data_IF_535092150625
#
_entry.id   IF_535092150625
#
_cell.length_a   1.000
_cell.length_b   1.000
_cell.length_c   1.000
_cell.angle_alpha   90.00
_cell.angle_beta   90.00
_cell.angle_gamma   90.00
#
_symmetry.space_group_name_H-M   'P 1'
#
loop_
_entity.id
_entity.type
_entity.pdbx_description
1 polymer ?
#
# COMPACT_ATOMS: atom_id res chain seq x y z
N UNK A 1 5.12 -15.65 19.24
CA UNK A 1 4.26 -14.15 20.37
C UNK A 1 4.91 -13.05 20.68
N UNK A 2 5.89 -12.96 20.49
CA UNK A 2 6.89 -11.92 21.13
C UNK A 2 7.21 -11.10 19.80
N UNK A 3 7.52 -12.29 18.82
CA UNK A 3 8.42 -11.45 17.30
C UNK A 3 7.04 -10.45 16.80
N UNK A 4 6.23 -10.60 16.42
CA UNK A 4 4.98 -9.89 15.95
C UNK A 4 5.33 -8.67 16.88
N UNK A 5 4.85 -8.64 17.89
CA UNK A 5 4.64 -7.93 18.86
C UNK A 5 5.75 -6.79 18.84
N UNK A 6 7.00 -7.01 18.52
CA UNK A 6 8.38 -6.40 17.68
C UNK A 6 8.25 -6.30 16.43
N UNK A 7 7.68 -6.55 15.49
CA UNK A 7 7.44 -6.30 14.17
C UNK A 7 6.20 -5.06 14.21
N UNK A 8 5.32 -5.50 15.04
CA UNK A 8 4.19 -4.28 15.49
C UNK A 8 5.12 -2.59 15.98
N UNK A 9 6.01 -3.00 16.96
CA UNK A 9 6.73 -1.82 17.48
C UNK A 9 7.39 -1.40 16.67
N UNK A 10 8.40 -1.56 16.06
CA UNK A 10 9.14 -0.75 14.58
C UNK A 10 8.23 -0.63 13.79
N UNK A 11 7.46 -0.86 13.51
CA UNK A 11 6.49 -0.70 12.41
C UNK A 11 6.05 0.84 13.03
N UNK A 12 5.73 0.98 14.19
CA UNK A 12 4.93 1.57 14.84
C UNK A 12 5.89 3.41 14.89
N UNK A 13 7.47 2.89 15.37
CA UNK A 13 8.03 3.67 15.11
C UNK A 13 8.41 4.32 14.24
N UNK A 14 8.51 3.57 12.84
CA UNK A 14 9.44 4.39 11.53
C UNK A 14 7.41 5.44 10.81
N UNK A 15 6.65 4.63 11.41
CA UNK A 15 5.07 5.09 11.20
C UNK A 15 5.40 6.69 11.89
N UNK A 16 5.29 7.00 13.09
CA UNK A 16 5.66 8.00 13.93
C UNK A 16 6.65 8.96 13.39
N UNK A 17 7.97 8.61 12.66
CA UNK A 17 9.07 9.40 12.34
C UNK A 17 9.00 10.08 11.36
N UNK A 18 7.56 9.16 10.43
CA UNK A 18 7.40 9.45 8.80
C UNK A 18 6.03 10.00 9.14
N UNK A 19 5.51 10.81 10.30
CA UNK A 19 4.07 11.12 10.40
C UNK A 19 2.80 10.19 9.63
N UNK A 20 3.37 9.18 9.44
CA UNK A 20 2.16 7.96 8.89
C UNK A 20 1.19 8.16 9.98
N UNK A 21 -0.10 7.40 9.50
CA UNK A 21 -1.09 6.46 9.86
C UNK A 21 -0.93 5.48 10.23
N UNK A 22 -1.23 4.57 8.68
CA UNK A 22 -0.71 3.20 8.41
C UNK A 22 0.54 3.02 7.51
N UNK A 23 0.68 1.68 7.48
CA UNK A 23 1.98 0.97 7.21
C UNK A 23 1.09 0.18 5.81
N UNK A 24 1.50 0.03 4.74
CA UNK A 24 0.44 -0.86 3.46
C UNK A 24 2.07 -2.27 3.61
N UNK A 25 1.61 -3.17 3.91
CA UNK A 25 2.46 -4.45 3.34
C UNK A 25 3.00 -4.33 1.56
N UNK A 26 4.03 -4.55 1.40
CA UNK A 26 4.83 -4.65 0.06
C UNK A 26 5.41 -6.17 -0.30
N UNK A 27 5.07 -6.80 -0.62
CA UNK A 27 5.62 -8.50 -0.70
C UNK A 27 5.38 -8.86 -2.74
N UNK A 28 6.23 -9.56 -2.89
CA UNK A 28 6.07 -10.79 -3.86
C UNK A 28 4.87 -11.81 -3.94
N UNK A 29 3.70 -11.34 -4.60
CA UNK A 29 2.44 -12.63 -4.34
C UNK A 29 1.62 -12.09 -2.59
N UNK A 30 1.52 -11.04 -2.81
CA UNK A 30 1.32 -10.33 -1.49
C UNK A 30 0.22 -10.95 -0.80
N UNK A 31 -0.63 -11.46 -1.49
CA UNK A 31 -1.90 -12.03 -0.53
C UNK A 31 -1.53 -13.01 0.57
N UNK A 32 -0.36 -14.00 0.06
CA UNK A 32 0.02 -15.07 0.59
C UNK A 32 0.74 -14.27 2.26
N UNK A 33 1.68 -13.18 1.65
CA UNK A 33 2.30 -12.87 3.25
C UNK A 33 1.38 -11.97 4.08
N UNK A 34 0.70 -11.38 3.66
CA UNK A 34 -0.53 -10.83 3.84
C UNK A 34 -1.85 -11.56 4.87
N UNK A 35 -2.12 -12.91 4.48
CA UNK A 35 -2.65 -14.32 5.50
C UNK A 35 -2.20 -14.45 6.15
N UNK A 36 -0.59 -14.97 6.37
CA UNK A 36 -0.02 -15.44 7.67
C UNK A 36 -0.09 -14.01 8.54
N UNK A 37 0.28 -12.80 8.10
CA UNK A 37 0.57 -11.83 8.76
C UNK A 37 -0.32 -11.81 9.82
N UNK A 38 -1.96 -11.76 8.85
CA UNK A 38 -3.14 -11.93 9.86
C UNK A 38 -3.44 -12.52 10.46
N UNK A 39 -3.04 -13.78 10.39
CA UNK A 39 -3.34 -14.58 10.85
C UNK A 39 -2.15 -14.71 12.89
N UNK A 40 -1.25 -14.16 12.11
CA UNK A 40 -0.72 -14.05 13.09
C UNK A 40 -0.96 -12.72 13.95
N UNK A 41 -1.57 -11.76 13.95
CA UNK A 41 -1.80 -10.96 14.39
C UNK A 41 -3.09 -11.13 15.33
N UNK A 42 -3.79 -11.80 14.45
CA UNK A 42 -5.43 -12.74 15.38
C UNK A 42 -4.87 -14.00 16.83
N UNK A 43 -4.29 -14.45 16.48
CA UNK A 43 -3.54 -15.50 16.90
C UNK A 43 -3.11 -14.82 18.24
N UNK A 44 -2.68 -14.07 18.60
CA UNK A 44 -1.83 -12.80 19.75
C UNK A 44 -2.75 -12.03 20.08
N UNK A 45 -4.13 -11.72 20.00
CA UNK A 45 -5.07 -10.83 20.10
C UNK A 45 -4.75 -9.07 19.71
N UNK A 46 -3.99 -9.10 18.71
CA UNK A 46 -3.27 -7.92 18.30
C UNK A 46 -4.77 -6.83 18.14
N UNK A 47 -5.13 -5.95 18.91
CA UNK A 47 -6.34 -5.79 18.74
C UNK A 47 -6.26 -4.13 17.56
N UNK A 48 -4.58 -3.33 17.54
CA UNK A 48 -4.53 -2.16 16.91
C UNK A 48 -3.13 -2.90 16.35
N UNK A 49 -3.15 -3.10 15.06
CA UNK A 49 -2.11 -3.55 13.97
C UNK A 49 -1.46 -1.97 13.80
N UNK A 50 -0.44 -1.47 13.23
CA UNK A 50 0.12 -0.59 12.61
C UNK A 50 -0.14 -0.62 11.26
N UNK A 51 -0.54 -2.09 10.63
CA UNK A 51 -0.76 -2.46 8.69
C UNK A 51 -2.21 -1.99 8.43
N UNK A 52 -2.02 -1.97 7.57
CA UNK A 52 -3.46 -1.76 6.45
C UNK A 52 -4.01 -2.92 6.83
N UNK A 53 -5.82 -2.73 7.36
CA UNK A 53 -6.29 -4.34 7.08
C UNK A 53 -6.58 -5.58 6.12
N UNK A 54 -6.49 -4.47 4.59
CA UNK A 54 -6.45 -4.77 2.91
C UNK A 54 -5.76 -4.54 2.27
N UNK A 55 -5.03 -3.12 2.50
CA UNK A 55 -4.35 -3.12 1.28
C UNK A 55 -3.07 -3.60 1.30
N UNK A 56 -2.71 -3.81 -0.07
CA UNK A 56 -0.91 -4.13 0.10
C UNK A 56 -0.24 -3.61 -1.21
N UNK A 57 0.97 -3.68 -1.29
CA UNK A 57 1.50 -3.37 -2.86
C UNK A 57 2.12 -4.69 -3.72
N UNK A 58 1.32 -5.70 -4.36
CA UNK A 58 1.92 -6.73 -4.68
C UNK A 58 3.33 -6.04 -5.78
N UNK A 59 3.93 -6.75 -5.76
CA UNK A 59 4.98 -6.72 -7.01
C UNK A 59 5.02 -7.30 -7.76
N UNK A 60 4.29 -8.79 -7.78
CA UNK A 60 4.07 -9.81 -8.95
C UNK A 60 3.52 -8.71 -9.56
N UNK A 61 1.79 -8.05 -9.67
CA UNK A 61 1.58 -7.33 -10.62
C UNK A 61 1.48 -5.89 -10.63
N UNK A 62 2.52 -5.44 -10.06
CA UNK A 62 3.68 -4.35 -10.55
C UNK A 62 4.36 -4.60 -11.81
N UNK A 63 5.52 -5.78 -11.50
CA UNK A 63 6.30 -5.96 -12.38
C UNK A 63 5.72 -6.42 -13.70
N UNK A 64 4.48 -7.37 -14.01
CA UNK A 64 3.36 -7.76 -14.51
C UNK A 64 3.40 -6.62 -15.38
N UNK A 65 2.67 -5.34 -14.77
CA UNK A 65 2.23 -4.28 -15.15
C UNK A 65 4.05 -3.43 -16.25
N UNK A 66 4.89 -3.14 -15.14
CA UNK A 66 5.74 -2.79 -15.66
C UNK A 66 7.16 -3.34 -16.51
N UNK A 67 7.18 -4.60 -16.33
CA UNK A 67 8.36 -5.28 -16.96
C UNK A 67 7.92 -6.46 -17.69
N UNK A 68 6.56 -6.95 -17.72
CA UNK A 68 5.86 -8.33 -18.47
C UNK A 68 6.12 -9.66 -17.74
N UNK A 69 6.60 -9.13 -16.49
CA UNK A 69 7.53 -10.59 -15.79
C UNK A 69 6.76 -10.44 -14.20
N UNK A 70 5.71 -11.61 -14.46
CA UNK A 70 5.72 -12.35 -12.92
C UNK A 70 6.10 -13.18 -11.67
N UNK A 71 7.63 -13.54 -12.41
CA UNK A 71 8.41 -14.06 -11.02
C UNK A 71 9.42 -13.26 -10.66
N UNK A 72 9.93 -13.43 -9.73
CA UNK A 72 10.56 -12.44 -9.13
C UNK A 72 12.07 -12.70 -9.56
N UNK A 73 12.53 -13.75 -9.94
CA UNK A 73 13.87 -13.80 -10.49
C UNK A 73 13.96 -13.02 -12.08
N UNK A 74 13.11 -13.43 -12.30
CA UNK A 74 12.65 -12.41 -14.33
C UNK A 74 12.34 -11.68 -14.15
N UNK A 75 11.54 -10.82 -13.10
CA UNK A 75 11.53 -9.04 -13.01
C UNK A 75 12.42 -8.61 -12.22
N UNK A 76 13.35 -9.32 -11.54
CA UNK A 76 14.23 -8.32 -11.15
C UNK A 76 15.67 -8.53 -12.47
N UNK A 77 15.84 -9.91 -12.94
CA UNK A 77 16.65 -9.90 -14.33
C UNK A 77 16.26 -8.44 -15.11
N UNK A 78 14.91 -8.15 -15.55
CA UNK A 78 14.08 -7.35 -16.61
C UNK A 78 14.27 -6.28 -15.85
N UNK A 79 14.55 -6.31 -14.90
CA UNK A 79 14.69 -4.50 -14.14
C UNK A 79 16.35 -4.28 -14.02
N UNK A 80 17.23 -4.70 -14.23
CA UNK A 80 18.45 -4.97 -14.37
C UNK A 80 19.28 -5.38 -12.60
N UNK A 81 18.18 -5.79 -12.13
CA UNK A 81 18.72 -5.99 -10.66
C UNK A 81 19.32 -7.44 -10.53
N UNK A 82 20.34 -7.69 -9.83
CA UNK A 82 21.25 -8.86 -10.01
C UNK A 82 20.34 -9.77 -9.31
N UNK A 83 19.70 -10.83 -9.44
CA UNK A 83 19.86 -12.20 -9.20
C UNK A 83 20.36 -13.41 -9.10
N UNK A 84 20.65 -14.10 -7.78
CA UNK A 84 21.74 -14.68 -7.62
C UNK A 84 20.37 -16.43 -7.32
N UNK A 85 20.05 -17.18 -8.19
CA UNK A 85 19.70 -18.28 -7.78
C UNK A 85 19.80 -19.14 -7.26
N UNK A 86 21.26 -19.11 -6.56
CA UNK A 86 21.75 -19.95 -5.24
C UNK A 86 21.18 -19.51 -3.87
N UNK A 87 20.77 -18.28 -4.09
CA UNK A 87 20.04 -17.62 -2.91
C UNK A 87 18.45 -17.71 -2.80
N UNK A 88 18.18 -17.72 -3.84
CA UNK A 88 16.33 -17.81 -4.00
C UNK A 88 15.99 -19.26 -3.26
N UNK A 89 14.97 -18.44 -2.18
CA UNK A 89 13.57 -18.97 -1.44
C UNK A 89 14.78 -18.71 0.06
N UNK A 90 15.81 -17.84 -0.07
CA UNK A 90 16.42 -17.51 1.37
C UNK A 90 14.91 -16.18 1.89
N UNK A 91 14.62 -16.65 2.86
CA UNK A 91 13.70 -15.02 2.98
C UNK A 91 13.84 -13.71 3.40
N UNK A 92 15.11 -13.74 3.30
CA UNK A 92 15.97 -12.43 3.80
C UNK A 92 16.43 -11.83 2.46
N UNK A 93 16.99 -12.87 1.40
CA UNK A 93 17.28 -12.39 0.34
C UNK A 93 16.27 -11.94 -0.70
N UNK A 94 14.85 -12.91 -0.59
CA UNK A 94 13.67 -12.98 -1.30
C UNK A 94 13.50 -11.30 -0.99
N UNK A 95 13.50 -10.94 0.33
CA UNK A 95 12.99 -9.88 0.94
C UNK A 95 13.55 -8.83 0.13
N UNK A 96 14.86 -8.42 0.27
CA UNK A 96 15.78 -7.27 -0.73
C UNK A 96 15.63 -7.07 -1.90
N UNK A 97 15.71 -8.59 -2.55
CA UNK A 97 15.13 -7.96 -4.00
C UNK A 97 13.65 -7.74 -4.10
N UNK A 98 12.53 -8.41 -3.48
CA UNK A 98 11.44 -7.60 -3.87
C UNK A 98 11.77 -6.30 -3.25
N UNK A 99 11.71 -5.41 -2.32
CA UNK A 99 12.02 -4.01 -1.08
C UNK A 99 13.14 -3.29 -2.99
N UNK A 100 13.97 -3.64 -3.94
CA UNK A 100 14.63 -2.66 -4.38
C UNK A 100 13.22 -3.14 -5.86
N UNK A 101 13.34 -4.28 -6.38
CA UNK A 101 12.09 -4.13 -7.47
C UNK A 101 10.91 -3.47 -6.82
N UNK A 102 10.51 -3.19 -5.99
CA UNK A 102 9.47 -2.45 -5.55
C UNK A 102 10.06 -0.47 -5.87
N UNK A 103 10.77 -0.33 -5.62
CA UNK A 103 11.64 0.71 -5.36
C UNK A 103 12.07 1.27 -7.12
N UNK A 104 12.38 0.46 -7.32
CA UNK A 104 12.69 1.07 -8.87
C UNK A 104 11.37 1.08 -9.72
N UNK A 105 10.33 0.23 -9.57
CA UNK A 105 9.19 0.36 -10.59
C UNK A 105 8.78 2.13 -9.84
N UNK A 106 8.62 1.94 -8.65
CA UNK A 106 7.90 3.58 -8.10
C UNK A 106 8.64 4.15 -8.63
N UNK A 107 10.26 4.34 -8.40
CA UNK A 107 11.05 5.11 -8.59
C UNK A 107 11.11 5.87 -10.67
N UNK A 108 10.90 4.70 -11.26
CA UNK A 108 10.46 5.16 -12.73
C UNK A 108 9.47 5.30 -13.30
N UNK A 109 7.91 5.13 -12.13
CA UNK A 109 6.94 6.14 -12.28
C UNK A 109 7.15 7.24 -11.76
N UNK A 110 7.46 7.83 -10.88
CA UNK A 110 7.61 9.10 -10.85
C UNK A 110 8.49 10.13 -11.69
N UNK A 111 9.13 9.53 -11.61
CA UNK A 111 10.04 10.41 -13.37
C UNK A 111 9.43 10.07 -14.51
N UNK A 112 8.04 9.49 -14.73
CA UNK A 112 7.55 9.70 -15.69
C UNK A 112 6.12 10.18 -15.58
N UNK A 113 6.36 11.39 -14.42
CA UNK A 113 5.33 12.29 -14.05
C UNK A 113 4.70 11.91 -12.72
N UNK A 114 4.53 10.54 -12.64
CA UNK A 114 3.55 9.94 -12.05
C UNK A 114 2.96 10.34 -10.79
N UNK A 115 2.79 9.42 -9.39
CA UNK A 115 2.21 9.73 -8.53
C UNK A 115 2.82 10.39 -7.07
N UNK A 116 2.24 11.22 -6.53
CA UNK A 116 0.51 11.78 -6.69
C UNK A 116 0.16 12.28 -8.04
N UNK A 117 -0.57 12.28 -8.50
CA UNK A 117 -1.22 13.10 -9.93
C UNK A 117 -1.57 14.57 -9.55
N UNK A 118 -1.50 15.73 -10.09
CA UNK A 118 -1.67 16.93 -9.21
C UNK A 118 -3.10 16.96 -9.24
N UNK A 119 -3.66 17.34 -8.04
CA UNK A 119 -5.16 17.39 -8.00
C UNK A 119 -5.95 18.17 -9.26
N UNK A 120 -6.97 17.37 -10.17
CA UNK A 120 -7.46 18.40 -11.30
C UNK A 120 -8.22 19.11 -10.64
N UNK A 121 -8.64 20.47 -11.15
CA UNK A 121 -8.90 21.45 -10.05
C UNK A 121 -10.82 21.37 -10.25
N UNK A 122 -10.97 19.96 -11.20
CA UNK A 122 -12.41 19.83 -11.60
C UNK A 122 -13.28 18.53 -10.80
N UNK A 123 -12.56 18.23 -9.64
CA UNK A 123 -12.96 17.24 -8.51
C UNK A 123 -13.65 17.71 -7.49
N UNK A 124 -13.93 19.19 -7.09
CA UNK A 124 -14.33 19.92 -6.14
C UNK A 124 -15.44 20.70 -6.26
N UNK A 125 -15.83 21.45 -7.61
CA UNK A 125 -16.97 21.68 -8.29
C UNK A 125 -18.05 21.12 -8.19
N UNK A 126 -18.53 19.73 -7.96
CA UNK A 126 -19.85 18.85 -7.84
C UNK A 126 -20.30 18.64 -6.27
N UNK A 127 -19.45 18.72 -5.45
CA UNK A 127 -20.18 18.56 -3.77
C UNK A 127 -20.62 19.99 -3.25
N UNK A 128 -21.01 21.01 -4.33
CA UNK A 128 -21.26 22.40 -3.35
C UNK A 128 -23.03 22.55 -3.71
N UNK A 129 -23.55 22.02 -4.24
CA UNK A 129 -24.89 22.45 -4.98
C UNK A 129 -25.81 20.97 -4.37
N UNK A 130 -26.04 20.74 -3.30
CA UNK A 130 -27.25 20.53 -2.65
C UNK A 130 -27.49 20.61 -1.01
N UNK A 131 -27.03 21.54 -0.51
CA UNK A 131 -27.52 22.43 0.95
C UNK A 131 -28.85 23.18 1.21
N UNK A 132 -29.11 24.37 -0.20
CA UNK A 132 -29.65 25.52 0.10
C UNK A 132 -30.63 25.71 -0.54
N UNK A 133 -31.66 24.33 -0.68
CA UNK A 133 -33.11 24.27 -0.87
C UNK A 133 -34.24 23.39 -0.09
N UNK A 134 -34.58 24.08 1.26
CA UNK A 134 -35.54 23.64 1.93
C UNK A 134 -35.31 24.37 3.19
N UNK A 135 -35.87 25.81 3.13
CA UNK A 135 -36.52 26.83 4.41
C UNK A 135 -36.66 27.72 3.62
N UNK A 136 -37.62 27.85 2.82
CA UNK A 136 -38.96 28.99 2.68
C UNK A 136 -40.52 28.08 2.16
N UNK A 137 -41.42 28.03 3.03
CA UNK A 137 -42.34 27.71 2.72
C UNK A 137 -43.27 27.25 3.67
N UNK A 138 -43.64 28.30 4.65
CA UNK A 138 -44.67 28.07 5.73
C UNK A 138 -44.82 29.46 6.54
N UNK A 139 -45.35 30.00 5.85
CA UNK A 139 -46.61 31.04 7.04
C UNK A 139 -46.92 32.19 5.65
N UNK A 140 -48.22 31.88 5.38
CA UNK A 140 -49.14 32.49 5.25
C UNK A 140 -50.62 31.66 4.91
N UNK A 141 -50.86 31.67 5.50
CA UNK A 141 -52.61 31.81 5.68
C UNK A 141 -53.60 31.13 7.08
N UNK A 142 -53.58 32.62 7.91
CA UNK A 142 -55.34 32.42 8.43
C UNK A 142 -55.93 33.63 8.34
N UNK A 143 -57.11 33.63 7.96
CA UNK A 143 -58.13 34.18 7.80
C UNK A 143 -59.07 33.25 8.01
#
# INVERSE_FOLDING_TARGET
>A
DEVIKEICKVVRKAQKAAGCQRSVIVAHNAAFDHGFLNAAIERNNIKRTPFHPFVSFDTTSLAGLALGQTVLAKACRAAGIEFDNSQAHSALYDTERTAELYCLIVNRWQQLGGWPLAPTDDCDANNKVETDTQNNEETKTSE
#
